data_IF_843339380803
#
_entry.id   IF_843339380803
#
_cell.length_a   1.000
_cell.length_b   1.000
_cell.length_c   1.000
_cell.angle_alpha   90.00
_cell.angle_beta   90.00
_cell.angle_gamma   90.00
#
_symmetry.space_group_name_H-M   'P 1'
#
loop_
_entity.id
_entity.type
_entity.pdbx_description
1 polymer ?
#
# COMPACT_ATOMS: atom_id res chain seq x y z
N UNK A 1 -9.43 8.20 -23.33
CA UNK A 1 -10.11 7.70 -22.21
C UNK A 1 -9.00 8.34 -21.30
N UNK A 2 -9.74 8.27 -19.94
CA UNK A 2 -8.83 9.06 -18.63
C UNK A 2 -8.72 7.28 -18.03
N UNK A 3 -6.99 7.37 -18.14
CA UNK A 3 -6.36 6.74 -17.08
C UNK A 3 -7.28 6.04 -15.86
N UNK A 4 -6.56 5.08 -15.61
CA UNK A 4 -7.12 4.72 -13.65
C UNK A 4 -5.73 4.62 -13.40
N UNK A 5 -5.93 5.77 -12.26
CA UNK A 5 -4.34 5.58 -11.05
C UNK A 5 -4.61 5.58 -9.81
N UNK A 6 -3.77 4.22 -9.96
CA UNK A 6 -3.37 3.98 -8.34
C UNK A 6 -2.76 4.55 -7.18
N UNK A 7 -3.26 5.68 -6.42
CA UNK A 7 -2.73 6.67 -5.31
C UNK A 7 -2.32 5.64 -4.53
N UNK A 8 -0.91 5.80 -3.72
CA UNK A 8 -0.34 5.54 -2.30
C UNK A 8 -0.05 6.76 -1.69
N UNK A 9 -0.06 6.70 -0.45
CA UNK A 9 0.29 7.51 0.21
C UNK A 9 0.76 7.09 1.60
N UNK A 10 1.66 7.48 1.77
CA UNK A 10 2.60 7.38 3.22
C UNK A 10 2.58 7.99 4.32
N UNK A 11 2.51 7.74 5.05
CA UNK A 11 2.44 8.60 6.45
C UNK A 11 3.26 8.13 7.51
N UNK A 12 4.36 8.65 8.07
CA UNK A 12 4.87 8.71 9.18
C UNK A 12 5.74 9.36 10.29
N UNK A 13 5.36 9.20 11.55
CA UNK A 13 5.88 9.97 12.43
C UNK A 13 7.38 9.56 13.28
N UNK A 14 8.16 10.14 13.92
CA UNK A 14 9.02 9.07 14.27
C UNK A 14 8.47 9.18 15.68
N UNK A 15 8.76 8.06 16.23
CA UNK A 15 8.74 7.72 17.54
C UNK A 15 7.26 7.53 17.72
N UNK A 16 6.47 7.22 16.46
CA UNK A 16 5.02 7.20 16.69
C UNK A 16 4.42 6.47 16.20
N UNK A 17 4.29 6.34 14.52
CA UNK A 17 3.34 5.50 13.23
C UNK A 17 3.78 5.54 12.38
N UNK A 18 4.08 4.63 11.49
CA UNK A 18 3.98 4.54 9.73
C UNK A 18 2.67 4.13 9.39
N UNK A 19 2.12 3.92 8.52
CA UNK A 19 1.38 4.11 7.82
C UNK A 19 1.43 4.36 6.10
N UNK A 20 0.83 3.00 5.31
CA UNK A 20 0.26 2.94 4.54
C UNK A 20 -1.02 3.15 3.47
N UNK A 21 -1.83 3.95 2.81
CA UNK A 21 -3.15 4.03 2.36
C UNK A 21 -3.04 3.83 0.78
N UNK A 22 -4.09 3.32 0.17
CA UNK A 22 -3.77 3.47 -1.30
C UNK A 22 -5.62 3.35 -1.66
N UNK A 23 -5.55 4.20 -3.08
CA UNK A 23 -7.00 4.17 -3.62
C UNK A 23 -6.84 4.11 -5.21
N UNK A 24 -8.06 4.03 -6.01
CA UNK A 24 -8.53 4.63 -7.33
C UNK A 24 -8.60 6.14 -6.75
N UNK A 25 -8.56 6.56 -8.17
CA UNK A 25 -8.74 7.92 -8.28
C UNK A 25 -9.97 8.63 -7.39
N UNK A 26 -10.71 7.90 -8.30
CA UNK A 26 -12.73 8.36 -7.39
C UNK A 26 -12.96 7.80 -6.75
N UNK A 27 -11.80 7.00 -5.76
CA UNK A 27 -12.08 5.87 -4.41
C UNK A 27 -12.04 6.85 -3.32
N UNK A 28 -12.24 5.88 -1.84
CA UNK A 28 -11.83 6.07 -0.61
C UNK A 28 -10.51 5.16 -0.52
N UNK A 29 -9.78 6.15 0.74
CA UNK A 29 -8.51 5.69 0.52
C UNK A 29 -8.34 4.29 1.78
N UNK A 30 -8.22 3.29 1.40
CA UNK A 30 -7.72 1.86 2.18
C UNK A 30 -6.69 2.09 2.20
N UNK A 31 -6.43 1.32 3.96
CA UNK A 31 -5.22 1.21 4.74
C UNK A 31 -4.86 -0.34 4.28
N UNK A 32 -3.58 -0.29 3.45
CA UNK A 32 -2.74 -1.43 3.52
C UNK A 32 -2.02 -1.89 4.79
N UNK A 33 -1.70 -0.98 5.58
CA UNK A 33 -0.28 -1.51 6.35
C UNK A 33 -0.83 -0.07 7.62
N UNK A 34 -0.75 -0.38 8.95
CA UNK A 34 -0.27 0.56 9.93
C UNK A 34 0.05 -0.20 11.06
N UNK A 35 0.77 0.65 11.96
CA UNK A 35 2.30 0.55 12.57
C UNK A 35 2.43 1.27 13.66
N UNK A 36 2.57 1.09 15.19
CA UNK A 36 2.88 1.59 16.22
C UNK A 36 4.25 1.53 16.65
N UNK A 37 4.98 2.81 16.24
CA UNK A 37 6.39 2.86 17.48
C UNK A 37 6.48 2.68 18.46
N UNK A 38 5.58 1.25 19.20
CA UNK A 38 5.56 0.61 20.85
C UNK A 38 7.16 0.36 21.22
N UNK A 39 7.74 0.31 20.46
CA UNK A 39 9.31 -0.05 20.92
C UNK A 39 10.00 -1.29 20.32
N UNK A 40 9.03 -2.17 19.81
CA UNK A 40 9.18 -3.06 18.54
C UNK A 40 9.03 -3.03 17.44
N UNK A 41 9.28 -2.00 16.76
CA UNK A 41 8.84 -2.01 14.99
C UNK A 41 10.40 -1.98 14.33
N UNK A 42 11.37 -2.60 14.86
CA UNK A 42 12.76 -3.28 14.47
C UNK A 42 12.33 -4.36 13.30
N UNK A 43 11.10 -5.40 14.56
CA UNK A 43 10.81 -6.54 14.64
C UNK A 43 9.68 -6.60 13.47
N UNK A 44 8.95 -5.73 13.43
CA UNK A 44 7.67 -5.44 12.18
C UNK A 44 7.83 -4.97 11.33
N UNK A 45 9.13 -4.80 11.07
CA UNK A 45 9.52 -3.74 9.47
C UNK A 45 10.03 -4.74 8.41
N UNK A 46 9.93 -5.83 8.43
CA UNK A 46 10.62 -6.93 7.61
C UNK A 46 9.57 -7.30 7.18
N UNK A 47 8.35 -7.77 8.17
CA UNK A 47 7.07 -8.43 7.28
C UNK A 47 5.83 -7.34 6.74
N UNK A 48 5.83 -5.83 7.28
CA UNK A 48 5.44 -4.47 6.79
C UNK A 48 6.19 -4.36 5.27
N UNK A 49 7.53 -4.71 5.19
CA UNK A 49 8.01 -4.62 3.51
C UNK A 49 7.42 -5.92 2.69
N UNK A 50 7.53 -6.80 3.49
CA UNK A 50 6.94 -8.50 2.68
C UNK A 50 5.55 -7.91 1.77
N UNK A 51 4.48 -7.27 2.99
CA UNK A 51 3.17 -6.89 3.03
C UNK A 51 3.17 -6.00 2.02
N UNK A 52 4.01 -4.73 2.11
CA UNK A 52 3.89 -3.97 1.06
C UNK A 52 4.66 -4.64 -0.79
N UNK A 53 5.05 -5.66 -0.59
CA UNK A 53 5.65 -5.86 -1.68
C UNK A 53 4.71 -6.52 -2.47
N UNK A 54 4.14 -7.89 -1.27
CA UNK A 54 2.56 -8.91 -1.81
C UNK A 54 1.79 -8.01 -2.55
N UNK A 55 1.53 -6.58 -1.60
CA UNK A 55 0.20 -6.15 -2.49
C UNK A 55 0.68 -5.17 -3.73
N UNK A 56 1.91 -4.78 -4.19
CA UNK A 56 2.22 -4.47 -4.94
C UNK A 56 2.25 -5.58 -6.32
N UNK A 57 2.89 -6.90 -6.04
CA UNK A 57 2.95 -7.48 -7.07
C UNK A 57 1.03 -7.89 -7.21
N UNK A 58 0.62 -8.24 -6.19
CA UNK A 58 -1.19 -8.17 -6.81
C UNK A 58 -1.56 -7.39 -7.43
N UNK A 59 -1.17 -5.74 -7.00
CA UNK A 59 -1.52 -4.75 -8.13
C UNK A 59 -1.22 -5.02 -9.55
N UNK A 60 0.00 -5.16 -9.39
CA UNK A 60 0.63 -5.33 -11.14
C UNK A 60 -0.20 -6.47 -11.73
N UNK A 61 -0.23 -7.26 -10.98
CA UNK A 61 -1.01 -8.49 -11.72
C UNK A 61 -2.35 -8.40 -12.10
N UNK A 62 -3.33 -7.62 -10.97
CA UNK A 62 -4.64 -7.73 -11.49
C UNK A 62 -4.86 -6.52 -12.44
N UNK A 63 -3.81 -5.06 -12.78
CA UNK A 63 -3.29 -4.61 -14.45
C UNK A 63 -3.09 -5.58 -15.25
N UNK A 64 -2.47 -6.42 -15.09
CA UNK A 64 -2.06 -7.41 -16.23
C UNK A 64 -3.06 -7.66 -16.87
N UNK A 65 -3.96 -7.81 -15.77
CA UNK A 65 -5.42 -9.08 -16.26
C UNK A 65 -6.76 -8.53 -16.85
N UNK A 66 -6.65 -6.66 -16.66
CA UNK A 66 -7.57 -5.73 -16.76
C UNK A 66 -6.81 -5.51 -17.84
N UNK A 67 -5.79 -5.69 -18.24
CA UNK A 67 -5.36 -4.74 -19.94
C UNK A 67 -5.50 -5.78 -20.87
N UNK A 68 -5.90 -7.43 -20.46
CA UNK A 68 -5.60 -7.89 -21.39
C UNK A 68 -7.10 -8.64 -21.33
N UNK A 69 -8.06 -8.15 -20.98
CA UNK A 69 -9.44 -8.08 -21.11
C UNK A 69 -9.74 -7.14 -22.48
N UNK A 70 -10.71 -7.48 -23.66
CA UNK A 70 -10.71 -6.72 -24.56
C UNK A 70 -11.63 -5.47 -24.66
#
# INVERSE_FOLDING_TARGET
MAGTVRLVRLTWQNGVRFKMDTKLDSGSYITILEMDENGDIGALWPHASQLCEKYFKQQMASIGEAMKAP
#
